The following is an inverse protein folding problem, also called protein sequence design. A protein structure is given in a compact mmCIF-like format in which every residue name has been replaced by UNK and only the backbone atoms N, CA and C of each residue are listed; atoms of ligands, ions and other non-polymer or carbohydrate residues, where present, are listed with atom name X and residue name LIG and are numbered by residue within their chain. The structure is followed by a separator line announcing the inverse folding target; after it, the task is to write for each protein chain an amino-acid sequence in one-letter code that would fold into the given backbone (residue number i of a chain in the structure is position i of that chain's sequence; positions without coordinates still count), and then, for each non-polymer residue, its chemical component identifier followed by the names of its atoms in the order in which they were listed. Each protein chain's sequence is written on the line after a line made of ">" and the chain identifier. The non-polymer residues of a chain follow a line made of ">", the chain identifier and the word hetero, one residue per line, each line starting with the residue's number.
data_IF_589913921952
#
_entry.id   IF_589913921952
#
_cell.length_a   1.000
_cell.length_b   1.000
_cell.length_c   1.000
_cell.angle_alpha   90.00
_cell.angle_beta   90.00
_cell.angle_gamma   90.00
#
_symmetry.space_group_name_H-M   'P 1'
#
loop_
_entity.id
_entity.type
_entity.pdbx_description
1 polymer ?
#
# COMPACT_ATOMS: atom_id res chain seq x y z
N UNK A 1 -12.64 26.11 8.61
CA UNK A 1 -13.44 24.95 8.07
C UNK A 1 -14.58 24.65 9.29
N UNK A 2 -15.32 23.56 8.50
CA UNK A 2 -16.70 23.59 9.46
C UNK A 2 -16.63 22.51 10.55
N UNK A 3 -17.10 22.61 11.84
CA UNK A 3 -17.13 21.91 12.91
C UNK A 3 -17.31 20.55 12.58
N UNK A 4 -16.42 19.12 12.45
CA UNK A 4 -16.92 17.71 12.22
C UNK A 4 -17.66 17.33 12.81
N UNK A 5 -18.73 17.06 12.28
CA UNK A 5 -20.21 16.32 12.98
C UNK A 5 -20.41 14.98 12.45
N UNK A 6 -20.01 13.69 13.15
CA UNK A 6 -19.69 12.28 12.77
C UNK A 6 -21.04 11.82 12.81
N UNK A 7 -21.67 12.39 14.65
CA UNK A 7 -22.82 11.91 15.05
C UNK A 7 -23.90 12.28 13.83
N UNK A 8 -24.10 13.73 13.49
CA UNK A 8 -25.10 14.01 12.31
C UNK A 8 -25.08 13.14 11.10
N UNK A 9 -23.63 13.11 10.90
CA UNK A 9 -23.33 12.20 9.36
C UNK A 9 -23.52 10.71 9.40
N UNK A 10 -23.80 10.19 10.54
CA UNK A 10 -23.94 8.92 10.69
C UNK A 10 -25.69 9.23 10.85
N UNK A 11 -26.44 9.87 11.53
CA UNK A 11 -27.51 9.66 11.00
C UNK A 11 -28.34 9.70 9.86
N UNK A 12 -27.60 10.77 8.72
CA UNK A 12 -27.72 10.73 7.23
C UNK A 12 -27.51 9.45 6.70
N UNK A 13 -26.74 8.91 6.75
CA UNK A 13 -26.37 7.69 6.57
C UNK A 13 -26.99 6.42 6.75
N UNK A 14 -28.05 6.55 8.10
CA UNK A 14 -28.68 5.72 8.65
C UNK A 14 -29.93 5.75 8.08
N UNK A 15 -30.36 7.10 7.74
CA UNK A 15 -31.84 7.44 7.20
C UNK A 15 -31.71 6.94 5.67
N UNK A 16 -30.66 7.37 5.09
CA UNK A 16 -30.44 6.83 3.75
C UNK A 16 -30.37 5.48 3.49
N UNK A 17 -30.30 4.60 4.48
CA UNK A 17 -30.44 3.03 4.61
C UNK A 17 -32.09 2.79 4.32
N UNK A 18 -32.86 3.35 5.10
CA UNK A 18 -34.09 3.15 4.74
C UNK A 18 -34.72 4.34 3.31
N UNK A 19 -34.07 4.59 2.99
CA UNK A 19 -34.74 4.83 1.44
C UNK A 19 -34.45 3.72 0.63
N UNK A 20 -33.70 2.89 0.59
CA UNK A 20 -33.31 1.96 -0.32
C UNK A 20 -33.33 2.25 -1.94
N UNK A 21 -32.73 3.74 -2.08
CA UNK A 21 -31.70 4.06 -3.39
C UNK A 21 -29.96 3.85 -3.17
N UNK A 22 -29.62 2.93 -3.79
CA UNK A 22 -28.36 2.68 -3.70
C UNK A 22 -27.56 3.53 -4.18
N UNK A 23 -27.72 4.67 -5.03
CA UNK A 23 -27.36 5.69 -5.19
C UNK A 23 -26.80 7.01 -4.21
N UNK A 24 -28.28 7.17 -3.00
CA UNK A 24 -28.06 7.80 -2.23
C UNK A 24 -26.99 7.44 -0.83
N UNK A 25 -27.68 5.90 -0.65
CA UNK A 25 -26.82 5.20 0.62
C UNK A 25 -25.28 5.74 -0.01
N UNK A 26 -24.81 4.81 -1.07
CA UNK A 26 -23.27 4.99 -1.27
C UNK A 26 -22.75 6.40 -1.34
N UNK A 27 -24.33 7.98 -1.73
CA UNK A 27 -23.23 9.26 -1.30
C UNK A 27 -23.31 9.27 0.10
N UNK A 28 -24.37 8.87 1.04
CA UNK A 28 -24.01 9.22 2.55
C UNK A 28 -22.87 8.27 3.06
N UNK A 29 -22.99 7.45 2.60
CA UNK A 29 -21.53 6.27 3.15
C UNK A 29 -20.30 7.31 3.38
N UNK A 30 -20.19 7.95 1.66
CA UNK A 30 -18.71 8.19 1.20
C UNK A 30 -18.80 9.37 1.94
N UNK A 31 -19.76 10.43 2.37
CA UNK A 31 -19.88 11.67 3.15
C UNK A 31 -19.52 11.22 4.79
N UNK A 32 -19.96 10.37 5.20
CA UNK A 32 -19.64 9.85 5.92
C UNK A 32 -18.44 9.34 6.68
N UNK A 33 -17.27 8.97 5.56
CA UNK A 33 -16.39 8.28 5.97
C UNK A 33 -15.44 9.92 5.89
N UNK A 34 -15.63 10.68 4.65
CA UNK A 34 -15.19 12.18 4.35
C UNK A 34 -15.41 13.35 5.57
N UNK A 35 -16.70 12.70 6.79
CA UNK A 35 -16.52 13.52 7.76
C UNK A 35 -15.65 13.91 9.00
N UNK A 36 -14.12 14.33 8.19
CA UNK A 36 -12.86 14.48 8.63
C UNK A 36 -12.44 15.51 8.86
N UNK A 37 -11.81 16.69 9.72
CA UNK A 37 -10.82 17.38 9.83
C UNK A 37 -9.51 17.49 9.00
N UNK A 38 -8.91 16.49 8.08
CA UNK A 38 -7.95 16.30 7.84
C UNK A 38 -7.59 14.85 7.16
N UNK A 39 -6.69 14.33 5.98
CA UNK A 39 -6.91 13.28 5.95
C UNK A 39 -6.09 12.42 6.26
N UNK A 40 -5.72 12.14 7.74
CA UNK A 40 -5.22 11.27 8.38
C UNK A 40 -6.64 10.38 8.84
N UNK A 41 -7.57 11.25 9.54
CA UNK A 41 -8.48 10.87 10.22
C UNK A 41 -9.79 10.29 9.35
N UNK A 42 -9.78 10.24 8.05
CA UNK A 42 -10.12 9.68 6.65
C UNK A 42 -9.72 8.40 7.07
N UNK A 43 -8.33 7.67 7.51
CA UNK A 43 -7.82 6.56 7.71
C UNK A 43 -8.27 5.84 9.10
N UNK A 44 -8.55 6.71 9.70
CA UNK A 44 -8.90 6.46 11.32
C UNK A 44 -10.95 6.11 11.01
N UNK A 45 -11.57 6.99 10.34
CA UNK A 45 -12.98 7.03 9.98
C UNK A 45 -13.24 5.82 9.40
N UNK A 46 -12.28 5.01 8.26
CA UNK A 46 -12.38 4.15 7.05
C UNK A 46 -12.65 2.74 8.25
N UNK A 47 -11.62 2.54 9.30
CA UNK A 47 -11.43 1.12 10.63
C UNK A 47 -12.33 1.53 11.06
N UNK A 48 -12.94 2.40 11.69
CA UNK A 48 -13.75 2.22 12.93
C UNK A 48 -15.02 2.31 12.28
N UNK A 49 -15.51 3.08 11.25
CA UNK A 49 -16.79 2.99 10.49
C UNK A 49 -16.76 0.92 10.00
N UNK A 50 -15.56 0.27 9.23
CA UNK A 50 -15.94 -0.56 8.98
C UNK A 50 -16.34 -1.42 10.60
N UNK A 51 -15.43 -1.50 11.92
CA UNK A 51 -16.09 -1.90 13.13
C UNK A 51 -17.21 -1.91 13.31
N UNK A 52 -17.75 -0.97 13.06
CA UNK A 52 -20.06 -0.54 13.18
C UNK A 52 -20.31 -1.14 11.92
N UNK A 53 -19.87 -2.15 11.37
CA UNK A 53 -20.66 -2.54 9.94
C UNK A 53 -21.05 -1.89 8.81
N UNK A 54 -20.27 -0.76 8.83
CA UNK A 54 -19.91 0.26 7.40
C UNK A 54 -18.80 -0.57 6.23
N UNK A 55 -19.30 -1.40 5.34
CA UNK A 55 -18.43 -1.87 4.15
C UNK A 55 -18.00 -0.71 3.12
N UNK A 56 -16.75 -0.50 2.98
CA UNK A 56 -16.44 0.12 1.81
C UNK A 56 -15.58 -0.42 0.66
N UNK A 57 -16.10 -1.07 -0.91
CA UNK A 57 -15.98 -1.59 -1.82
C UNK A 57 -14.52 -0.70 -2.45
N UNK A 58 -13.62 -1.38 -2.38
CA UNK A 58 -12.45 0.20 -3.19
C UNK A 58 -11.72 -0.98 -3.92
N UNK A 59 -12.19 -2.37 -4.54
CA UNK A 59 -12.80 -3.42 -5.66
C UNK A 59 -11.41 -4.73 -5.16
N UNK A 60 -11.20 -5.36 -6.84
CA UNK A 60 -10.23 -6.67 -6.70
C UNK A 60 -9.39 -6.13 -8.52
N UNK A 61 -8.31 -6.33 -7.87
CA UNK A 61 -7.81 -6.95 -8.97
C UNK A 61 -7.64 -8.55 -9.04
N UNK A 62 -7.66 -8.83 -10.51
CA UNK A 62 -6.51 -9.87 -10.72
C UNK A 62 -5.45 -10.14 -11.34
N UNK A 63 -4.17 -11.17 -10.79
CA UNK A 63 -2.96 -11.12 -11.33
C UNK A 63 -3.45 -12.37 -12.19
N UNK A 64 -3.02 -12.25 -13.53
CA UNK A 64 -3.55 -14.00 -14.31
C UNK A 64 -2.57 -14.66 -14.17
N UNK A 65 -3.19 -15.90 -14.15
CA UNK A 65 -1.81 -17.36 -14.41
C UNK A 65 -1.25 -17.07 -15.59
N UNK A 66 -0.10 -17.35 -15.34
CA UNK A 66 1.58 -17.20 -16.06
C UNK A 66 2.33 -15.97 -15.69
N UNK A 67 1.41 -15.26 -15.03
CA UNK A 67 2.22 -14.24 -14.47
C UNK A 67 3.39 -14.41 -13.50
N UNK A 68 4.81 -13.67 -14.26
CA UNK A 68 6.05 -13.67 -12.78
C UNK A 68 5.82 -12.49 -12.32
N UNK A 69 5.63 -13.12 -10.98
CA UNK A 69 6.27 -12.27 -9.78
C UNK A 69 7.92 -13.00 -9.31
N UNK A 70 8.45 -11.76 -8.69
CA UNK A 70 9.98 -11.40 -8.59
C UNK A 70 10.52 -11.47 -6.78
N UNK A 71 11.04 -11.67 -6.19
CA UNK A 71 11.51 -11.83 -4.51
C UNK A 71 12.87 -11.33 -5.08
N UNK A 72 13.67 -10.75 -4.12
CA UNK A 72 14.81 -10.68 -3.94
C UNK A 72 14.98 -10.52 -2.31
N UNK A 73 16.30 -10.86 -2.50
CA UNK A 73 17.14 -11.60 -0.92
C UNK A 73 18.31 -10.64 -1.15
N UNK A 74 18.88 -9.97 -0.11
CA UNK A 74 20.07 -9.90 -0.17
C UNK A 74 21.10 -11.21 -0.43
N UNK A 75 22.66 -11.03 -0.89
CA UNK A 75 23.43 -11.99 -1.14
C UNK A 75 24.16 -12.14 0.39
N UNK A 76 23.99 -13.51 1.05
CA UNK A 76 24.71 -13.60 1.85
C UNK A 76 25.56 -15.15 1.65
N UNK A 77 26.78 -15.18 2.11
CA UNK A 77 27.59 -16.33 1.31
C UNK A 77 27.91 -17.74 1.52
N UNK A 78 26.72 -17.67 2.89
CA UNK A 78 26.62 -19.05 3.67
C UNK A 78 25.17 -19.58 3.44
N UNK A 79 24.26 -18.65 2.64
CA UNK A 79 23.10 -18.81 2.53
C UNK A 79 23.13 -20.13 0.82
N UNK A 80 22.14 -21.14 1.04
CA UNK A 80 22.00 -22.17 -0.25
C UNK A 80 20.67 -21.54 -1.09
N UNK A 81 21.31 -20.31 -1.56
CA UNK A 81 19.85 -20.17 -2.85
C UNK A 81 19.43 -21.26 -3.67
N UNK A 82 20.35 -22.05 -3.73
CA UNK A 82 19.46 -23.39 -4.32
C UNK A 82 18.82 -24.18 -3.91
N UNK A 83 18.08 -24.09 -2.80
CA UNK A 83 17.35 -24.51 -1.54
C UNK A 83 15.42 -23.92 -1.90
N UNK A 84 14.95 -24.57 -1.68
CA UNK A 84 13.63 -23.69 -1.97
C UNK A 84 13.19 -23.23 -0.45
N UNK A 85 13.65 -23.58 0.10
CA UNK A 85 13.14 -22.82 1.62
C UNK A 85 13.70 -21.37 1.64
N UNK A 86 14.41 -21.39 0.87
CA UNK A 86 15.22 -19.66 1.14
C UNK A 86 13.90 -18.82 0.27
N UNK A 87 13.21 -19.38 -0.71
CA UNK A 87 12.26 -18.77 -1.19
C UNK A 87 10.28 -18.55 -0.58
N UNK A 88 10.44 -19.35 0.28
CA UNK A 88 9.46 -19.69 1.26
C UNK A 88 8.53 -18.26 2.22
N UNK A 89 7.59 -18.32 2.62
CA UNK A 89 7.33 -17.25 3.63
C UNK A 89 8.03 -17.42 5.01
N UNK A 90 8.59 -15.71 5.46
CA UNK A 90 9.42 -15.92 6.92
C UNK A 90 9.12 -16.97 7.88
N UNK A 91 10.04 -17.54 8.65
CA UNK A 91 9.67 -18.72 9.44
C UNK A 91 9.19 -18.40 10.74
N UNK A 92 9.42 -17.32 10.86
CA UNK A 92 9.35 -16.00 12.28
C UNK A 92 8.29 -15.51 11.83
N UNK A 93 7.73 -14.99 10.76
CA UNK A 93 6.42 -14.47 10.68
C UNK A 93 6.02 -13.12 11.35
N UNK A 94 7.15 -12.33 11.83
CA UNK A 94 7.43 -11.12 12.18
C UNK A 94 6.24 -10.22 11.66
N UNK A 95 5.68 -9.11 12.34
CA UNK A 95 4.69 -7.93 11.62
C UNK A 95 5.08 -7.25 10.80
N UNK A 96 4.97 -7.15 9.74
CA UNK A 96 5.24 -6.25 8.65
C UNK A 96 4.00 -5.21 8.01
N UNK A 97 4.26 -3.76 6.97
CA UNK A 97 3.08 -3.55 6.93
C UNK A 97 2.13 -3.96 6.46
N UNK A 98 1.57 -5.47 5.87
CA UNK A 98 0.44 -5.91 5.30
C UNK A 98 0.28 -7.36 5.83
N UNK A 99 1.04 -7.56 7.09
CA UNK A 99 0.86 -9.18 7.54
C UNK A 99 1.10 -9.11 9.07
N UNK A 100 0.23 -9.24 9.91
CA UNK A 100 0.18 -9.40 11.56
C UNK A 100 1.16 -10.39 11.75
N UNK A 101 1.74 -10.21 13.49
CA UNK A 101 2.58 -11.19 13.55
C UNK A 101 2.03 -12.34 14.36
N UNK A 102 2.80 -13.86 13.29
CA UNK A 102 2.21 -15.06 13.34
C UNK A 102 1.48 -15.28 11.57
N UNK A 103 0.73 -14.33 10.87
CA UNK A 103 0.68 -14.63 9.54
C UNK A 103 1.68 -14.81 8.45
N UNK A 104 1.59 -16.11 7.98
CA UNK A 104 1.95 -16.37 6.64
C UNK A 104 1.86 -15.49 5.57
N UNK A 105 3.02 -14.47 5.20
CA UNK A 105 2.87 -13.50 4.26
C UNK A 105 4.06 -13.67 3.47
N UNK A 106 4.08 -13.66 2.15
CA UNK A 106 5.12 -13.51 1.12
C UNK A 106 5.24 -12.14 -0.28
N UNK A 107 6.50 -11.42 0.66
CA UNK A 107 6.04 -10.10 -0.28
C UNK A 107 6.65 -10.05 -1.22
N UNK A 108 6.28 -9.86 -2.64
CA UNK A 108 6.68 -9.94 -4.34
C UNK A 108 6.44 -8.73 -4.95
N UNK A 109 7.39 -8.57 -5.86
CA UNK A 109 6.94 -7.83 -7.02
C UNK A 109 6.61 -7.83 -8.16
N UNK A 110 6.24 -7.09 -9.06
CA UNK A 110 6.11 -7.44 -10.44
C UNK A 110 6.81 -7.59 -11.71
N UNK A 111 8.50 -6.44 -11.18
CA UNK A 111 8.96 -6.41 -11.89
C UNK A 111 10.13 -7.17 -10.65
N UNK A 112 11.53 -6.96 -11.54
CA UNK A 112 12.78 -7.07 -10.57
C UNK A 112 13.05 -6.16 -10.20
N UNK A 113 13.06 -4.55 -10.97
CA UNK A 113 13.24 -3.16 -10.62
C UNK A 113 12.45 -3.03 -9.51
N UNK A 114 11.12 -3.59 -9.38
CA UNK A 114 10.56 -3.01 -7.57
C UNK A 114 10.93 -3.69 -6.79
N UNK A 115 11.34 -4.86 -7.13
CA UNK A 115 11.71 -5.29 -5.47
C UNK A 115 13.22 -5.18 -5.69
N UNK A 116 13.72 -4.61 -6.55
CA UNK A 116 15.23 -3.70 -6.38
C UNK A 116 15.35 -2.70 -4.92
N UNK A 117 14.36 -1.60 -5.36
CA UNK A 117 13.95 -0.52 -4.81
C UNK A 117 13.69 -0.32 -3.39
N UNK A 118 12.27 -1.55 -2.85
CA UNK A 118 12.22 -2.31 -1.86
C UNK A 118 12.59 -2.53 -0.99
N UNK A 119 13.99 -3.41 -1.83
CA UNK A 119 14.98 -4.37 -0.57
C UNK A 119 16.52 -3.49 -0.78
N UNK A 120 15.83 -1.74 -1.44
CA UNK A 120 17.38 -0.75 -1.36
C UNK A 120 18.82 -1.57 -2.08
N UNK A 121 18.77 -2.44 -2.99
CA UNK A 121 19.86 -2.73 -3.42
C UNK A 121 20.85 -1.49 -4.37
N UNK A 122 21.71 -1.31 -3.73
CA UNK A 122 22.47 -0.25 -4.54
C UNK A 122 23.58 -0.89 -5.60
N UNK A 123 23.93 -0.14 -6.53
CA UNK A 123 24.78 -0.39 -7.50
C UNK A 123 25.75 -1.06 -7.13
N UNK A 124 26.31 -2.22 -7.80
CA UNK A 124 27.63 -3.23 -7.39
C UNK A 124 26.79 -4.12 -6.02
N UNK A 125 25.84 -3.83 -5.69
CA UNK A 125 25.58 -4.91 -4.91
C UNK A 125 25.12 -6.50 -5.34
N UNK A 126 25.06 -7.31 -4.59
CA UNK A 126 24.86 -8.65 -4.96
C UNK A 126 23.72 -9.06 -4.61
N UNK A 127 23.10 -10.01 -5.06
CA UNK A 127 21.32 -10.18 -4.64
C UNK A 127 21.41 -11.40 -5.25
N UNK A 128 20.17 -12.05 -4.53
CA UNK A 128 19.47 -13.23 -5.24
C UNK A 128 17.93 -12.68 -5.37
N UNK A 129 17.56 -13.68 -6.82
CA UNK A 129 16.26 -12.80 -7.37
C UNK A 129 15.50 -14.74 -7.56
N UNK A 130 14.68 -14.93 -6.54
CA UNK A 130 13.69 -15.73 -7.11
C UNK A 130 12.59 -15.35 -7.82
N UNK A 131 12.25 -16.04 -8.81
CA UNK A 131 11.38 -15.77 -9.91
C UNK A 131 10.17 -17.00 -9.95
N UNK A 132 9.08 -16.52 -9.52
CA UNK A 132 7.83 -17.06 -9.37
C UNK A 132 6.57 -17.34 -10.64
N UNK A 133 6.04 -18.39 -10.79
CA UNK A 133 4.87 -18.04 -12.12
C UNK A 133 3.85 -18.27 -11.22
N UNK A 134 2.37 -17.47 -11.48
CA UNK A 134 0.92 -17.86 -11.17
C UNK A 134 0.82 -19.32 -11.89
N UNK A 135 0.91 -20.00 -11.69
CA UNK A 135 -0.40 -21.36 -11.46
C UNK A 135 -1.62 -21.12 -12.03
N UNK A 136 -2.81 -19.99 -11.05
CA UNK A 136 -3.81 -19.47 -11.23
C UNK A 136 -3.79 -18.44 -11.07
N UNK A 137 -5.10 -17.82 -11.40
CA UNK A 137 -5.67 -16.53 -11.19
C UNK A 137 -5.70 -15.92 -9.46
N UNK A 138 -5.14 -15.19 -9.19
CA UNK A 138 -5.20 -14.53 -8.12
C UNK A 138 -5.89 -12.91 -7.60
N UNK A 139 -6.88 -13.42 -6.79
CA UNK A 139 -7.59 -12.28 -6.69
C UNK A 139 -7.00 -11.53 -5.51
N UNK A 140 -6.23 -10.17 -5.80
CA UNK A 140 -6.11 -9.70 -4.79
C UNK A 140 -6.77 -8.35 -4.51
N UNK A 141 -6.91 -7.39 -2.80
CA UNK A 141 -7.56 -6.12 -2.75
C UNK A 141 -6.46 -5.36 -2.94
N UNK A 142 -7.33 -3.69 -2.90
CA UNK A 142 -6.08 -2.77 -2.85
C UNK A 142 -7.46 -1.71 -2.83
N UNK A 143 -6.64 -0.26 -3.25
CA UNK A 143 -7.34 0.95 -2.78
C UNK A 143 -7.52 1.20 -4.10
N UNK A 144 -7.46 1.13 -4.86
CA UNK A 144 -6.91 1.58 -6.68
C UNK A 144 -7.86 1.57 -7.65
N UNK A 145 -9.65 0.99 -7.50
CA UNK A 145 -10.38 1.02 -8.16
C UNK A 145 -11.15 2.71 -8.14
N UNK A 146 -11.51 2.98 -9.27
CA UNK A 146 -12.25 3.88 -10.10
C UNK A 146 -13.27 3.74 -10.10
N UNK A 147 -13.90 5.10 -9.59
CA UNK A 147 -15.32 5.40 -9.66
C UNK A 147 -15.95 6.83 -10.29
N UNK A 148 -16.43 6.29 -11.77
CA UNK A 148 -16.54 7.71 -12.54
C UNK A 148 -17.75 8.19 -11.68
N UNK A 149 -18.62 7.67 -10.99
CA UNK A 149 -19.41 9.04 -10.32
C UNK A 149 -19.63 9.19 -8.98
N UNK A 150 -18.13 8.83 -8.05
CA UNK A 150 -18.11 9.14 -6.92
C UNK A 150 -16.83 10.17 -6.93
N UNK A 151 -16.18 10.98 -6.66
CA UNK A 151 -14.95 11.33 -6.51
C UNK A 151 -14.55 11.57 -4.98
N UNK A 152 -15.34 11.30 -3.98
CA UNK A 152 -15.00 10.80 -2.68
C UNK A 152 -14.63 9.41 -2.48
N UNK A 153 -14.85 8.85 -3.20
CA UNK A 153 -14.56 7.39 -3.28
C UNK A 153 -13.20 7.23 -3.68
N UNK A 154 -13.05 7.95 -5.05
CA UNK A 154 -11.22 7.99 -5.56
C UNK A 154 -10.65 8.81 -4.86
N UNK A 155 -11.11 9.65 -4.23
CA UNK A 155 -9.82 10.51 -3.07
C UNK A 155 -9.68 9.68 -1.98
N UNK A 156 -10.82 8.87 -1.66
CA UNK A 156 -10.82 7.98 0.03
C UNK A 156 -9.19 6.83 -0.42
N UNK A 157 -10.01 6.26 -1.59
CA UNK A 157 -8.55 5.63 -2.08
C UNK A 157 -7.20 5.60 -2.12
N UNK A 158 -7.21 7.17 -3.03
CA UNK A 158 -5.79 7.40 -3.01
C UNK A 158 -4.92 7.65 -1.56
N UNK A 159 -5.46 8.66 -0.45
CA UNK A 159 -5.68 8.47 0.93
C UNK A 159 -5.19 7.54 1.19
N UNK A 160 -6.06 6.15 1.39
CA UNK A 160 -5.73 4.62 1.71
C UNK A 160 -4.40 4.12 1.14
N UNK A 161 -4.56 4.37 -0.03
CA UNK A 161 -3.46 4.02 -0.77
C UNK A 161 -2.29 4.11 -0.28
N UNK A 162 -2.05 5.61 -0.38
CA UNK A 162 -0.98 6.82 0.28
C UNK A 162 -0.78 6.23 1.55
N UNK A 163 -1.15 6.16 2.24
CA UNK A 163 -0.87 5.68 3.78
C UNK A 163 -0.11 4.07 4.08
N UNK A 164 -0.95 3.48 2.83
CA UNK A 164 -0.79 2.10 2.83
C UNK A 164 1.03 1.95 2.44
N UNK A 165 1.24 2.67 1.61
CA UNK A 165 2.32 2.73 0.84
C UNK A 165 3.43 3.51 1.57
N UNK A 166 3.44 4.39 2.35
CA UNK A 166 3.91 5.44 2.77
C UNK A 166 5.69 4.75 3.81
N UNK A 167 6.41 5.50 3.31
CA UNK A 167 8.00 4.81 3.75
C UNK A 167 7.95 4.78 5.61
N UNK A 168 8.79 3.57 5.82
CA UNK A 168 8.65 3.71 7.42
C UNK A 168 10.02 3.54 7.82
N UNK A 169 10.82 4.69 9.09
CA UNK A 169 11.80 4.72 9.10
C UNK A 169 12.63 3.59 9.64
N UNK A 170 13.82 3.50 8.41
CA UNK A 170 14.86 3.06 9.20
C UNK A 170 16.20 3.22 8.83
N UNK A 171 17.38 2.35 9.41
CA UNK A 171 18.42 2.49 8.55
C UNK A 171 18.80 2.64 7.56
N UNK A 172 17.91 1.53 6.65
CA UNK A 172 18.55 1.12 5.28
C UNK A 172 17.72 2.44 4.69
N UNK A 173 17.03 3.60 4.98
CA UNK A 173 16.69 4.67 4.04
C UNK A 173 16.31 6.06 4.89
N UNK A 174 18.00 6.01 5.50
CA UNK A 174 18.04 7.08 6.47
C UNK A 174 18.21 8.44 5.59
N UNK A 175 19.17 8.75 4.65
CA UNK A 175 19.62 9.44 3.43
C UNK A 175 17.77 9.99 3.12
N UNK A 176 16.71 8.94 2.75
CA UNK A 176 15.60 9.86 2.37
C UNK A 176 14.83 10.42 3.38
N UNK A 177 15.20 9.83 4.58
CA UNK A 177 15.09 10.60 5.64
C UNK A 177 14.84 12.09 6.04
N UNK A 178 16.38 11.67 5.78
CA UNK A 178 17.26 13.12 5.72
C UNK A 178 17.25 14.14 4.80
N UNK A 179 16.51 13.91 3.89
CA UNK A 179 16.28 14.93 2.77
C UNK A 179 14.56 15.02 3.36
N UNK A 180 13.66 14.01 3.22
CA UNK A 180 12.12 14.82 3.59
C UNK A 180 12.08 15.34 4.81
N UNK A 181 12.61 15.07 5.81
CA UNK A 181 12.78 16.18 7.05
C UNK A 181 13.28 17.25 6.91
N UNK A 182 14.07 17.52 6.22
CA UNK A 182 14.74 18.73 5.37
C UNK A 182 13.89 19.72 4.44
N UNK A 183 13.00 18.82 4.05
CA UNK A 183 12.09 19.60 3.00
C UNK A 183 10.35 19.69 3.74
N UNK A 184 10.07 18.78 4.34
CA UNK A 184 8.86 19.06 4.90
C UNK A 184 9.16 19.42 6.22
N UNK A 185 9.97 19.54 6.97
CA UNK A 185 10.52 19.89 8.06
C UNK A 185 9.70 19.10 9.64
N UNK A 186 9.06 19.68 10.47
CA UNK A 186 8.01 18.71 11.52
C UNK A 186 6.88 18.92 10.63
N UNK A 187 6.03 17.88 10.73
CA UNK A 187 4.85 17.53 9.99
C UNK A 187 3.83 17.50 10.94
N UNK A 188 2.31 17.82 11.12
CA UNK A 188 1.33 17.87 12.48
C UNK A 188 0.20 17.18 11.45
N UNK A 189 -1.36 17.48 12.10
CA UNK A 189 -2.60 16.76 11.39
C UNK A 189 -3.01 18.12 10.43
N UNK A 190 -2.59 19.47 11.35
CA UNK A 190 -2.78 20.78 10.15
C UNK A 190 -2.67 20.57 8.97
N UNK A 191 -1.11 20.26 8.73
CA UNK A 191 -0.26 19.87 7.35
C UNK A 191 -1.51 18.99 5.99
N UNK A 192 -2.19 18.43 6.80
CA UNK A 192 -2.87 17.19 6.20
C UNK A 192 -4.46 17.94 5.71
N UNK A 193 -5.04 18.82 6.08
CA UNK A 193 -6.38 19.75 6.11
C UNK A 193 -6.57 20.08 4.52
N UNK A 194 -5.34 20.54 3.52
CA UNK A 194 -6.11 20.99 2.06
C UNK A 194 -6.04 19.67 1.37
N UNK A 195 -7.32 19.96 0.78
CA UNK A 195 -7.92 18.55 -0.37
C UNK A 195 -7.27 18.99 -1.68
N UNK A 196 -6.70 19.59 -2.10
CA UNK A 196 -6.45 20.35 -3.30
C UNK A 196 -4.84 19.81 -3.30
N UNK A 197 -4.39 19.39 -2.41
CA UNK A 197 -2.92 17.88 -2.36
C UNK A 197 -3.23 17.00 -3.03
N UNK A 198 -4.87 16.37 -2.80
CA UNK A 198 -5.04 15.41 -3.78
C UNK A 198 -5.46 15.68 -5.50
N UNK A 199 -5.68 17.16 -5.55
CA UNK A 199 -6.22 17.60 -7.17
C UNK A 199 -4.77 17.75 -7.79
N UNK A 200 -4.39 18.50 -7.23
CA UNK A 200 -2.94 19.24 -7.93
C UNK A 200 -1.89 18.36 -8.33
N UNK A 201 -1.78 17.57 -7.84
CA UNK A 201 -0.36 16.18 -8.37
C UNK A 201 -1.15 14.87 -8.04
N UNK A 202 -1.98 14.52 -8.19
CA UNK A 202 -2.93 13.56 -7.53
C UNK A 202 -2.48 12.56 -6.47
N UNK A 203 -1.81 13.57 -5.32
CA UNK A 203 -1.59 13.06 -4.26
C UNK A 203 -0.09 12.36 -4.03
N UNK A 204 0.38 12.80 -5.01
CA UNK A 204 1.58 11.97 -5.14
C UNK A 204 2.83 11.96 -3.90
N UNK A 205 2.58 13.05 -3.57
CA UNK A 205 3.28 13.74 -2.31
C UNK A 205 3.16 12.87 -1.05
N UNK A 206 1.74 12.56 -1.02
CA UNK A 206 0.74 12.24 0.48
C UNK A 206 1.59 11.39 1.03
N UNK A 207 2.28 9.69 0.13
CA UNK A 207 2.81 8.71 1.34
C UNK A 207 3.95 9.39 1.67
N UNK A 208 4.70 10.58 1.53
CA UNK A 208 6.01 10.79 1.78
C UNK A 208 5.88 11.61 2.74
N UNK A 209 4.55 12.52 2.59
CA UNK A 209 3.89 13.42 4.21
C UNK A 209 3.67 12.69 4.92
N UNK A 210 3.06 11.49 4.61
CA UNK A 210 2.81 10.35 5.93
C UNK A 210 3.93 9.37 6.38
N UNK A 211 4.63 9.87 5.55
CA UNK A 211 6.36 8.46 6.07
C UNK A 211 6.93 9.90 7.27
N UNK A 212 7.01 11.34 6.85
CA UNK A 212 7.47 12.28 7.48
C UNK A 212 6.74 12.22 8.84
N UNK A 213 5.72 12.27 8.82
CA UNK A 213 4.32 12.54 9.96
C UNK A 213 4.58 11.10 11.21
N UNK A 214 4.64 10.29 10.63
CA UNK A 214 4.56 8.97 11.29
C UNK A 214 6.31 8.49 11.93
N UNK A 215 6.21 9.34 13.01
CA UNK A 215 7.92 9.00 13.57
C UNK A 215 7.28 7.89 15.02
N UNK A 216 6.58 7.20 14.98
CA UNK A 216 5.70 5.97 15.75
C UNK A 216 6.21 4.85 15.44
N UNK A 217 5.83 3.83 16.17
CA UNK A 217 6.48 2.37 15.93
C UNK A 217 4.78 1.60 15.48
N UNK A 218 3.60 2.89 15.53
CA UNK A 218 2.30 2.13 15.49
C UNK A 218 1.52 2.21 14.15
N UNK A 219 2.66 2.84 13.15
CA UNK A 219 2.35 2.31 11.69
C UNK A 219 1.71 1.33 11.26
N UNK A 220 2.65 -0.16 11.68
CA UNK A 220 1.97 -1.02 10.76
C UNK A 220 0.88 -1.91 11.97
N UNK A 221 0.35 -0.84 12.84
CA UNK A 221 -0.72 -1.46 13.35
C UNK A 221 -2.14 -1.22 12.62
N UNK A 222 -2.02 0.31 11.86
CA UNK A 222 -3.04 0.72 11.06
C UNK A 222 -3.28 0.20 9.75
N UNK A 223 -1.94 0.04 9.25
CA UNK A 223 -1.57 -0.78 7.99
C UNK A 223 -2.04 -2.10 7.97
N UNK A 224 -1.98 -2.79 9.15
CA UNK A 224 -2.22 -4.22 8.61
C UNK A 224 -3.77 -4.32 9.58
N UNK A 225 -4.60 -3.05 10.27
CA UNK A 225 -6.10 -3.14 9.85
C UNK A 225 -6.84 -2.86 8.69
N UNK A 226 -6.38 -1.93 7.97
CA UNK A 226 -5.96 -1.73 6.25
C UNK A 226 -6.08 -3.05 5.51
N UNK A 227 -5.06 -3.86 5.61
CA UNK A 227 -4.69 -4.69 5.09
C UNK A 227 -6.01 -5.99 5.40
N UNK A 228 -6.44 -6.55 6.99
CA UNK A 228 -7.30 -7.13 7.10
C UNK A 228 -8.70 -6.78 6.79
N UNK A 229 -9.03 -5.15 6.78
CA UNK A 229 -10.34 -5.26 6.04
C UNK A 229 -10.66 -5.60 4.89
N UNK A 230 -9.47 -5.46 3.87
CA UNK A 230 -9.27 -6.23 2.34
C UNK A 230 -9.20 -7.45 2.77
N UNK A 231 -8.98 -8.15 3.68
CA UNK A 231 -8.48 -9.80 3.46
C UNK A 231 -9.43 -10.50 3.82
N UNK A 232 -10.22 -9.75 4.62
CA UNK A 232 -11.99 -10.32 5.10
C UNK A 232 -12.76 -11.02 4.04
N UNK A 233 -12.63 -10.00 2.54
CA UNK A 233 -13.35 -10.51 1.34
C UNK A 233 -12.62 -10.78 0.10
N UNK A 234 -11.30 -10.85 0.29
CA UNK A 234 -10.35 -11.27 -0.89
C UNK A 234 -8.78 -12.00 -0.03
N UNK A 235 -8.82 -13.04 0.24
CA UNK A 235 -8.02 -13.78 0.91
C UNK A 235 -6.71 -14.20 0.40
N UNK A 236 -6.86 -14.33 -0.74
CA UNK A 236 -5.28 -14.39 -1.69
C UNK A 236 -4.34 -13.40 -1.51
N UNK A 237 -4.55 -12.11 -1.33
CA UNK A 237 -3.14 -11.19 -0.57
C UNK A 237 -4.17 -9.72 -1.18
N UNK A 238 -3.04 -8.31 -1.17
CA UNK A 238 -2.97 -6.98 -1.22
C UNK A 238 -2.29 -7.21 -2.27
N UNK A 239 -2.37 -6.02 -3.37
CA UNK A 239 -1.92 -5.57 -4.04
C UNK A 239 -1.31 -3.82 -4.13
N UNK A 240 -0.71 -3.50 -4.32
CA UNK A 240 -0.07 -1.94 -3.88
C UNK A 240 0.99 -1.44 -4.50
N UNK A 241 0.62 -0.65 -4.53
CA UNK A 241 2.70 0.37 -5.14
C UNK A 241 3.28 0.82 -4.67
N UNK A 242 4.71 0.40 -4.46
CA UNK A 242 6.03 0.94 -4.52
C UNK A 242 5.65 2.52 -3.95
N UNK A 243 6.14 2.93 -2.43
CA UNK A 243 6.65 4.27 -2.58
C UNK A 243 7.89 4.59 -3.19
N UNK A 244 8.86 4.51 -3.48
CA UNK A 244 9.71 4.30 -4.73
C UNK A 244 9.49 4.50 -6.01
N UNK A 245 8.03 4.40 -6.34
CA UNK A 245 7.65 4.29 -7.84
C UNK A 245 5.76 4.79 -7.35
N UNK A 246 5.42 5.54 -7.00
CA UNK A 246 4.06 5.73 -6.32
C UNK A 246 3.14 5.81 -8.07
N UNK A 247 3.13 5.43 -8.91
CA UNK A 247 2.57 5.23 -9.91
C UNK A 247 1.17 4.67 -10.57
N UNK A 248 0.94 3.60 -9.72
CA UNK A 248 -0.17 2.50 -9.32
C UNK A 248 -1.41 3.63 -8.13
N UNK A 249 -2.30 3.99 -8.63
CA UNK A 249 -2.89 4.40 -7.85
C UNK A 249 -4.55 4.50 -8.52
N UNK A 250 -5.06 5.14 -8.09
CA UNK A 250 -7.17 5.30 -8.31
C UNK A 250 -7.37 5.56 -9.81
N UNK A 251 -7.49 4.37 -10.49
CA UNK A 251 -7.97 5.07 -12.25
C UNK A 251 -6.82 4.92 -13.03
N UNK A 252 -5.20 4.66 -12.22
CA UNK A 252 -3.85 4.50 -13.05
C UNK A 252 -3.64 3.14 -12.64
N UNK A 253 -3.14 2.34 -14.15
CA UNK A 253 -2.79 0.86 -13.79
C UNK A 253 -1.16 1.27 -14.44
N UNK A 254 -0.33 0.30 -13.47
CA UNK A 254 1.13 -0.04 -13.35
C UNK A 254 1.68 -0.78 -13.51
N UNK A 255 2.50 -1.12 -14.68
CA UNK A 255 3.22 -2.49 -14.53
C UNK A 255 4.31 -2.84 -13.57
N UNK A 256 4.43 -1.81 -12.48
CA UNK A 256 5.23 -2.05 -11.72
C UNK A 256 4.26 -1.85 -10.25
N UNK A 257 4.76 -2.81 -9.22
CA UNK A 257 3.39 -3.12 -8.40
C UNK A 257 4.30 -3.68 -7.60
N UNK A 258 3.89 -3.51 -5.92
CA UNK A 258 4.16 -4.88 -4.76
C UNK A 258 3.08 -5.84 -4.62
N UNK A 259 2.89 -7.01 -4.21
CA UNK A 259 1.77 -8.19 -3.65
C UNK A 259 2.31 -8.48 -2.94
N UNK A 260 1.41 -8.59 -1.97
CA UNK A 260 1.61 -9.43 -0.68
C UNK A 260 0.86 -10.75 -0.83
N UNK A 261 1.07 -12.00 -0.60
CA UNK A 261 0.53 -13.43 -0.91
C UNK A 261 0.18 -13.58 0.85
N UNK A 262 -1.28 -14.00 0.55
CA UNK A 262 -1.23 -14.41 2.00
C UNK A 262 -1.75 -16.58 1.78
N UNK A 263 -1.72 -16.89 2.68
CA UNK A 263 -1.92 -18.92 3.04
C UNK A 263 -2.49 -18.94 0.99
N UNK A 264 -3.79 -18.55 0.86
CA UNK A 264 -4.20 -18.92 -0.13
C UNK A 264 -3.72 -18.61 -1.51
N UNK A 265 -3.28 -17.58 -1.84
CA UNK A 265 -2.37 -16.49 -3.07
C UNK A 265 -1.01 -17.52 -2.91
N UNK A 266 -0.08 -18.05 -2.09
CA UNK A 266 0.74 -19.02 -1.88
C UNK A 266 0.35 -20.04 -2.63
N UNK A 267 -0.55 -20.58 -2.33
CA UNK A 267 -0.96 -21.68 -3.03
C UNK A 267 -0.82 -21.57 -4.39
N UNK A 268 -1.51 -20.44 -4.80
CA UNK A 268 -1.41 -20.65 -6.31
C UNK A 268 0.25 -19.74 -7.26
N UNK A 269 1.40 -20.26 -6.62
CA UNK A 269 2.29 -19.40 -7.45
C UNK A 269 3.31 -20.49 -6.91
N UNK A 270 4.39 -20.59 -8.22
CA UNK A 270 5.62 -21.96 -7.50
C UNK A 270 6.39 -21.38 -8.43
N UNK A 271 8.14 -21.38 -7.48
CA UNK A 271 9.14 -20.94 -7.56
C UNK A 271 9.44 -22.24 -8.92
N UNK A 272 9.84 -21.00 -9.94
CA UNK A 272 10.38 -21.90 -11.44
C UNK A 272 12.19 -21.47 -11.82
N UNK A 273 12.77 -20.29 -10.92
CA UNK A 273 14.23 -19.95 -11.04
C UNK A 273 14.51 -19.32 -9.94
N UNK A 274 15.90 -19.41 -9.71
CA UNK A 274 16.77 -18.38 -8.88
C UNK A 274 17.77 -17.81 -9.63
N UNK A 275 18.25 -16.68 -9.42
CA UNK A 275 19.31 -16.27 -9.99
C UNK A 275 20.38 -15.21 -9.24
N UNK A 276 21.50 -15.82 -8.52
CA UNK A 276 21.92 -14.28 -8.44
C UNK A 276 23.08 -13.73 -9.44
N UNK A 277 22.96 -12.38 -9.22
CA UNK A 277 23.02 -10.91 -9.58
C UNK A 277 23.66 -10.37 -8.99
N UNK A 278 24.64 -9.30 -9.37
CA UNK A 278 25.23 -7.57 -9.51
C UNK A 278 23.81 -6.72 -10.01
N UNK A 279 23.65 -5.86 -8.90
CA UNK A 279 23.12 -4.69 -9.51
C UNK A 279 23.82 -3.75 -10.92
N UNK A 280 23.97 -3.56 -11.39
CA UNK A 280 24.77 -2.84 -12.84
C UNK A 280 23.63 -1.47 -13.04
N UNK A 281 22.72 -1.16 -12.09
CA UNK A 281 21.78 -0.08 -12.46
C UNK A 281 22.20 0.90 -11.68
N UNK A 282 22.13 2.36 -11.51
CA UNK A 282 22.39 3.18 -10.96
C UNK A 282 21.13 3.96 -10.11
N UNK A 283 20.21 3.33 -9.50
CA UNK A 283 19.33 3.60 -9.17
C UNK A 283 19.17 4.25 -7.63
N UNK A 284 19.16 5.51 -8.08
CA UNK A 284 18.93 6.29 -6.55
C UNK A 284 17.32 6.51 -6.77
N UNK A 285 16.79 5.43 -5.63
CA UNK A 285 15.37 5.55 -5.11
C UNK A 285 15.28 7.26 -4.60
N UNK A 286 16.02 7.96 -3.83
CA UNK A 286 16.16 9.09 -2.90
C UNK A 286 15.56 10.32 -4.55
N UNK A 287 16.74 9.96 -5.44
CA UNK A 287 16.54 10.84 -6.60
C UNK A 287 15.41 10.66 -7.18
N UNK A 288 14.59 9.45 -7.35
CA UNK A 288 13.24 9.91 -8.49
C UNK A 288 12.07 10.22 -7.23
N UNK A 289 12.35 10.06 -5.69
CA UNK A 289 11.60 11.02 -4.75
C UNK A 289 11.73 11.86 -5.15
N UNK A 290 13.00 12.79 -5.15
CA UNK A 290 13.21 13.81 -4.91
C UNK A 290 12.53 14.99 -6.41
N UNK A 291 12.21 14.11 -7.49
CA UNK A 291 11.86 14.25 -8.70
C UNK A 291 10.49 14.48 -8.78
N UNK A 292 9.70 13.87 -8.10
CA UNK A 292 8.52 13.63 -7.71
C UNK A 292 8.24 14.57 -6.99
N UNK A 293 8.96 15.01 -5.92
CA UNK A 293 8.49 15.73 -4.88
C UNK A 293 8.70 17.14 -4.89
N UNK A 294 9.88 17.67 -6.14
CA UNK A 294 9.98 19.01 -7.06
C UNK A 294 9.01 19.12 -7.83
N UNK A 295 8.14 18.23 -8.50
CA UNK A 295 7.19 18.26 -9.58
C UNK A 295 5.88 19.10 -9.17
#
# INVERSE_FOLDING_TARGET
>A
MAQVDIKEAYYKYIKSLGSGRDDDIKKAKYNLLWEASNLFEIIINYVTLYKIGVKYDFGKSIIPKGTKLYRIRYYETDTDFSNPSEWRAPPHKRQNRANNEGQEALYLGSTETICMLEAHIKKGDKYALGIYEVNEDIEVGGYLRYDSNNRLHNWAGMVLNAFLIAPSRSQRNKELFSYLDSYYGVLTLDDFVNMNELIENGGLQLPMKFGVLNQLEQYYDLTNQLCNILSEDIHDGIRYSSCYLPLEDVGIECSHFNVVLYRDGISKIKLIDHKIKNNKFDFNYTDFLKDIIKG
#
